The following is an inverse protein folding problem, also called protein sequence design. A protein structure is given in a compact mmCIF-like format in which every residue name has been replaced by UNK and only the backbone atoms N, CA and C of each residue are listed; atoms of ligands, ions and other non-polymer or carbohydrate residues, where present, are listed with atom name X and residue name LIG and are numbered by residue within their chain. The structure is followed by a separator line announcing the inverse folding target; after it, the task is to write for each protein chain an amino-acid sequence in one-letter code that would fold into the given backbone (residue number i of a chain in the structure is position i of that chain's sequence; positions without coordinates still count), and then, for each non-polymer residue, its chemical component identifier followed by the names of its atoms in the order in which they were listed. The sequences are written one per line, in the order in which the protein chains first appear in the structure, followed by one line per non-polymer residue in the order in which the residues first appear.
data_IF_909484154112
#
_entry.id   IF_909484154112
#
_cell.length_a   1.000
_cell.length_b   1.000
_cell.length_c   1.000
_cell.angle_alpha   90.00
_cell.angle_beta   90.00
_cell.angle_gamma   90.00
#
_symmetry.space_group_name_H-M   'P 1'
#
loop_
_entity.id
_entity.type
_entity.pdbx_description
1 polymer ?
#
# COMPACT_ATOMS: atom_id res chain seq x y z
N UNK A 1 25.59 -15.33 -12.27
CA UNK A 1 24.44 -14.68 -11.92
C UNK A 1 24.23 -13.98 -10.94
N UNK A 2 24.70 -13.21 -10.25
CA UNK A 2 24.12 -13.09 -8.44
C UNK A 2 22.45 -12.56 -8.76
N UNK A 3 21.74 -13.17 -7.97
CA UNK A 3 20.67 -13.10 -8.05
C UNK A 3 20.06 -11.86 -6.63
N UNK A 4 20.19 -10.43 -7.63
CA UNK A 4 19.96 -9.39 -6.62
C UNK A 4 18.49 -9.60 -5.74
N UNK A 5 18.77 -9.71 -4.44
CA UNK A 5 18.43 -9.58 -3.15
C UNK A 5 16.69 -8.44 -3.69
N UNK A 6 15.34 -8.38 -3.53
CA UNK A 6 14.31 -7.24 -3.28
C UNK A 6 14.91 -6.16 -2.66
N UNK A 7 15.86 -6.02 -1.76
CA UNK A 7 16.42 -4.58 -1.13
C UNK A 7 17.08 -4.15 -2.44
N UNK A 8 17.88 -4.58 -2.68
CA UNK A 8 19.47 -4.29 -3.79
C UNK A 8 18.77 -3.96 -5.13
N UNK A 9 17.17 -4.53 -5.47
CA UNK A 9 16.52 -3.86 -6.33
C UNK A 9 15.77 -2.40 -5.89
N UNK A 10 15.56 -2.02 -5.04
CA UNK A 10 15.03 -0.79 -4.83
C UNK A 10 16.13 0.00 -4.49
N UNK A 11 17.37 0.21 -3.94
CA UNK A 11 17.99 0.94 -3.58
C UNK A 11 18.25 0.70 -2.32
N UNK A 12 19.20 1.56 -1.08
CA UNK A 12 19.06 2.17 0.04
C UNK A 12 18.33 2.71 0.79
N UNK A 13 17.51 3.39 -0.34
CA UNK A 13 16.50 4.89 0.06
C UNK A 13 15.94 5.33 -1.28
N UNK A 14 15.00 5.73 -1.63
CA UNK A 14 14.20 6.43 -2.81
C UNK A 14 14.38 8.29 -1.86
N UNK A 15 14.71 9.09 -2.53
CA UNK A 15 14.29 10.59 -2.47
C UNK A 15 13.32 10.68 -3.29
N UNK A 16 12.59 11.81 -2.88
CA UNK A 16 11.39 13.08 -3.02
C UNK A 16 11.17 14.19 -2.35
N UNK A 17 10.24 15.31 -2.69
CA UNK A 17 9.99 16.03 -2.45
C UNK A 17 8.71 16.36 -1.62
N UNK A 18 8.12 17.27 -1.32
CA UNK A 18 7.32 18.16 -0.89
C UNK A 18 6.30 18.31 -1.91
N UNK A 19 7.48 18.66 -2.73
CA UNK A 19 6.35 19.51 -4.26
C UNK A 19 5.85 18.30 -5.20
N UNK A 20 6.96 17.44 -5.57
CA UNK A 20 6.48 15.90 -6.19
C UNK A 20 4.86 15.62 -5.12
N UNK A 21 4.95 15.43 -4.44
CA UNK A 21 3.38 15.16 -3.21
C UNK A 21 2.56 16.01 -4.20
N UNK A 22 2.62 17.07 -4.04
CA UNK A 22 1.61 18.14 -4.62
C UNK A 22 1.41 17.85 -5.72
N UNK A 23 2.43 18.16 -6.93
CA UNK A 23 2.00 17.80 -7.99
C UNK A 23 1.83 16.49 -8.69
N UNK A 24 1.59 15.19 -7.55
CA UNK A 24 0.99 13.96 -7.89
C UNK A 24 0.15 13.34 -7.23
N UNK A 25 -0.80 14.88 -7.02
CA UNK A 25 -1.98 14.99 -6.25
C UNK A 25 -3.20 14.58 -7.17
N UNK A 26 -4.28 13.37 -7.63
CA UNK A 26 -5.05 12.30 -8.57
C UNK A 26 -5.70 14.06 -8.80
N UNK A 27 -6.17 14.48 -10.01
CA UNK A 27 -7.04 15.32 -10.44
C UNK A 27 -8.63 15.74 -9.38
N UNK A 28 -8.75 16.24 -9.07
CA UNK A 28 -10.15 16.08 -8.25
C UNK A 28 -10.64 15.89 -6.74
N UNK A 29 -9.26 14.94 -6.47
CA UNK A 29 -9.03 14.38 -5.03
C UNK A 29 -9.35 15.54 -3.92
N UNK A 30 -10.12 15.27 -3.12
CA UNK A 30 -10.40 16.25 -1.79
C UNK A 30 -9.78 16.30 -0.76
N UNK A 31 -8.86 15.05 -0.91
CA UNK A 31 -7.53 14.80 0.29
C UNK A 31 -5.96 14.29 -0.60
N UNK A 32 -5.25 15.03 0.34
CA UNK A 32 -4.25 14.86 0.56
C UNK A 32 -3.45 13.62 0.53
N UNK A 33 -4.15 12.58 0.91
CA UNK A 33 -3.83 11.39 0.96
C UNK A 33 -3.44 10.37 -0.49
N UNK A 34 -2.25 10.20 -0.64
CA UNK A 34 -1.68 9.34 -1.88
C UNK A 34 0.07 9.22 -2.18
N UNK A 35 0.08 7.88 -2.45
CA UNK A 35 1.67 7.68 -2.90
C UNK A 35 2.26 8.51 -3.63
N UNK A 36 3.28 9.27 -3.76
CA UNK A 36 3.71 9.39 -4.32
C UNK A 36 4.20 8.99 -6.03
N UNK A 37 3.26 9.56 -6.97
CA UNK A 37 3.44 8.98 -8.46
C UNK A 37 5.22 7.90 -8.85
N UNK A 38 5.99 8.94 -8.11
CA UNK A 38 7.33 8.42 -9.00
C UNK A 38 7.86 7.59 -8.26
N UNK A 39 7.38 7.45 -6.68
CA UNK A 39 7.93 6.15 -5.82
C UNK A 39 7.24 4.78 -6.59
N UNK A 40 5.59 5.16 -7.07
CA UNK A 40 4.99 4.08 -7.33
C UNK A 40 5.62 3.31 -8.56
N UNK A 41 6.16 4.30 -9.48
CA UNK A 41 6.70 3.65 -10.42
C UNK A 41 8.39 3.07 -10.34
N UNK A 42 9.10 3.69 -9.54
CA UNK A 42 10.34 3.26 -9.29
C UNK A 42 9.98 1.63 -8.27
N UNK A 43 8.98 1.75 -7.87
CA UNK A 43 8.52 -0.01 -7.29
C UNK A 43 7.75 -0.70 -7.86
N UNK A 44 7.05 -0.40 -8.87
CA UNK A 44 7.00 -1.22 -10.17
C UNK A 44 7.72 -1.65 -10.99
N UNK A 45 8.58 -0.73 -11.77
CA UNK A 45 9.34 -1.04 -12.63
C UNK A 45 10.78 -2.01 -12.04
N UNK A 46 10.64 -1.76 -10.49
CA UNK A 46 12.12 -2.65 -9.99
C UNK A 46 12.04 -4.24 -9.42
N UNK A 47 9.96 -4.35 -9.14
CA UNK A 47 9.91 -5.47 -8.57
C UNK A 47 9.08 -6.09 -9.34
N UNK A 48 8.15 -5.39 -10.60
CA UNK A 48 7.88 -6.32 -12.06
C UNK A 48 8.50 -6.24 -13.29
N UNK A 49 7.66 -6.64 -13.95
CA UNK A 49 7.92 -7.09 -15.42
C UNK A 49 6.81 -6.29 -16.27
N UNK A 50 6.47 -6.16 -17.39
CA UNK A 50 5.51 -5.52 -18.25
C UNK A 50 4.72 -6.87 -18.47
N UNK A 51 3.55 -6.76 -17.86
CA UNK A 51 2.36 -8.13 -18.11
C UNK A 51 1.81 -8.41 -17.27
N UNK A 52 3.16 -8.50 -15.84
CA UNK A 52 3.26 -8.73 -14.37
C UNK A 52 1.70 -7.75 -13.79
N UNK A 53 1.30 -8.67 -13.13
CA UNK A 53 -0.35 -8.33 -12.00
C UNK A 53 -0.46 -7.33 -11.00
N UNK A 54 -0.29 -6.76 -10.89
CA UNK A 54 -0.26 -5.60 -9.82
C UNK A 54 -1.93 -5.52 -9.14
N UNK A 55 -1.53 -4.92 -7.80
CA UNK A 55 -2.45 -4.98 -6.75
C UNK A 55 -2.25 -4.33 -6.01
N UNK A 56 -4.13 -3.50 -5.71
CA UNK A 56 -3.87 -2.19 -4.30
C UNK A 56 -5.40 -2.57 -3.70
N UNK A 57 -4.66 -3.44 -2.22
CA UNK A 57 -5.82 -3.29 -1.48
C UNK A 57 -6.83 -1.89 -1.20
N UNK A 58 -5.66 -0.55 -1.04
CA UNK A 58 -6.16 0.61 -0.46
C UNK A 58 -6.50 1.60 -1.73
N UNK A 59 -7.10 1.33 -3.01
CA UNK A 59 -6.74 1.86 -4.17
C UNK A 59 -7.01 3.49 -4.17
N UNK A 60 -8.38 3.93 -3.34
CA UNK A 60 -8.09 5.23 -2.86
C UNK A 60 -8.66 6.12 -4.98
N UNK A 61 -7.74 7.05 -4.49
CA UNK A 61 -8.34 7.44 -6.30
C UNK A 61 -7.71 6.87 -7.53
N UNK A 62 -6.77 5.97 -6.91
CA UNK A 62 -6.12 4.79 -8.28
C UNK A 62 -4.80 5.21 -8.69
N UNK A 63 -3.75 6.29 -7.52
CA UNK A 63 -2.69 6.20 -8.29
C UNK A 63 -1.68 5.31 -8.48
N UNK A 64 -2.00 3.85 -7.57
CA UNK A 64 -0.72 2.66 -8.06
C UNK A 64 -1.27 2.13 -9.64
N UNK A 65 -2.92 1.88 -9.77
CA UNK A 65 -3.74 1.05 -10.59
C UNK A 65 -2.77 2.10 -11.93
N UNK A 66 -3.09 3.47 -12.24
CA UNK A 66 -2.64 4.17 -12.96
C UNK A 66 -1.04 3.99 -13.35
N UNK A 67 -0.31 4.23 -12.29
CA UNK A 67 1.05 3.99 -12.72
C UNK A 67 1.09 2.12 -13.63
N UNK A 68 0.71 1.50 -12.88
CA UNK A 68 1.12 -0.39 -13.07
C UNK A 68 0.29 -0.42 -14.60
N UNK A 69 -0.60 0.05 -15.10
CA UNK A 69 -1.27 0.24 -16.20
C UNK A 69 -0.73 0.86 -17.71
N UNK A 70 -0.26 1.88 -17.12
CA UNK A 70 0.78 3.07 -17.74
C UNK A 70 2.43 2.28 -18.16
N UNK A 71 2.70 1.54 -17.48
CA UNK A 71 3.98 0.89 -17.40
C UNK A 71 3.61 -0.52 -17.83
N UNK A 72 2.44 -0.95 -18.15
CA UNK A 72 1.77 -1.97 -19.11
C UNK A 72 2.12 -3.14 -18.33
N UNK A 73 1.75 -2.84 -17.14
CA UNK A 73 1.35 -3.97 -15.93
C UNK A 73 -0.79 -4.11 -16.39
N UNK A 74 -0.87 -5.61 -15.95
CA UNK A 74 -2.49 -5.64 -15.76
C UNK A 74 -2.00 -4.68 -14.09
N UNK A 75 -3.89 -4.42 -13.75
CA UNK A 75 -3.76 -3.73 -12.72
C UNK A 75 -5.15 -4.06 -12.11
N UNK A 76 -5.91 -4.35 -10.65
CA UNK A 76 -6.69 -4.50 -10.26
C UNK A 76 -6.28 -3.87 -8.48
N UNK A 77 -7.63 -3.65 -8.01
CA UNK A 77 -7.93 -2.82 -6.51
C UNK A 77 -8.74 -2.50 -6.24
N UNK A 78 -9.26 -2.83 -4.72
CA UNK A 78 -10.60 -2.11 -4.13
C UNK A 78 -10.14 -0.78 -3.45
N UNK A 79 -11.35 -0.29 -3.42
CA UNK A 79 -11.68 0.79 -2.07
C UNK A 79 -13.09 0.64 -1.69
N UNK A 80 -13.24 1.49 -0.57
CA UNK A 80 -14.28 0.86 0.12
C UNK A 80 -15.24 2.06 -0.18
N UNK A 81 -15.03 3.41 -0.69
CA UNK A 81 -15.83 4.33 -0.95
C UNK A 81 -16.56 4.47 -2.38
N UNK A 82 -17.88 4.06 -2.76
CA UNK A 82 -18.35 4.04 -4.31
C UNK A 82 -17.52 4.97 -5.05
N UNK A 83 -17.78 6.07 -4.85
CA UNK A 83 -17.42 7.27 -5.43
C UNK A 83 -15.89 7.45 -6.17
N UNK A 84 -14.89 6.48 -5.23
CA UNK A 84 -13.65 6.41 -5.77
C UNK A 84 -13.63 5.36 -6.91
N UNK A 85 -14.25 4.72 -7.05
CA UNK A 85 -14.30 3.49 -7.67
C UNK A 85 -14.87 3.93 -8.75
N UNK A 86 -16.01 4.56 -8.80
CA UNK A 86 -16.57 5.29 -10.17
C UNK A 86 -15.87 6.06 -10.62
N UNK A 87 -14.37 7.40 -9.76
CA UNK A 87 -13.85 8.11 -10.71
C UNK A 87 -12.65 7.10 -11.32
N UNK A 88 -12.41 5.96 -10.56
CA UNK A 88 -11.02 5.22 -11.22
C UNK A 88 -11.36 4.82 -12.35
N UNK A 89 -12.66 4.03 -12.50
CA UNK A 89 -13.58 3.16 -13.81
C UNK A 89 -13.65 3.84 -14.94
N UNK A 90 -13.37 5.83 -14.55
CA UNK A 90 -13.74 6.38 -15.76
C UNK A 90 -12.05 7.28 -16.25
N UNK A 91 -11.58 6.77 -15.50
CA UNK A 91 -9.82 7.34 -15.52
C UNK A 91 -9.16 6.24 -15.92
N UNK A 92 -9.38 5.11 -15.54
CA UNK A 92 -8.63 3.88 -16.01
C UNK A 92 -9.10 2.88 -15.68
N UNK A 93 -9.96 2.98 -17.42
CA UNK A 93 -10.85 2.05 -17.30
C UNK A 93 -10.14 0.24 -17.98
N UNK A 94 -8.75 0.08 -17.83
CA UNK A 94 -7.95 -1.33 -18.38
C UNK A 94 -7.87 -1.32 -16.98
N UNK A 95 -8.09 -1.01 -15.79
CA UNK A 95 -8.21 -1.63 -14.75
C UNK A 95 -9.24 -2.40 -14.17
N UNK A 96 -9.14 -3.57 -13.02
CA UNK A 96 -10.31 -3.96 -12.74
C UNK A 96 -10.44 -3.29 -11.21
N UNK A 97 -11.87 -2.65 -10.62
CA UNK A 97 -11.79 -1.82 -9.53
C UNK A 97 -13.22 -2.38 -9.06
N UNK A 98 -13.09 -2.67 -8.00
CA UNK A 98 -14.53 -2.66 -6.94
C UNK A 98 -15.21 -2.61 -5.83
N UNK A 99 -15.55 -1.98 -5.32
CA UNK A 99 -16.44 -1.29 -4.18
C UNK A 99 -16.05 -2.70 -2.99
N UNK A 100 -15.37 -2.42 -2.28
CA UNK A 100 -14.64 -3.77 -0.99
C UNK A 100 -14.11 -3.24 0.03
N UNK A 101 -14.55 -3.84 0.86
CA UNK A 101 -13.79 -3.67 2.23
C UNK A 101 -12.77 -4.43 2.05
N UNK A 102 -11.27 -4.00 2.54
CA UNK A 102 -9.94 -4.94 2.58
C UNK A 102 -9.75 -5.74 3.50
N UNK A 103 -10.57 -5.52 4.30
CA UNK A 103 -10.64 -6.62 5.52
C UNK A 103 -11.51 -7.77 5.36
N UNK A 104 -12.18 -7.78 3.97
CA UNK A 104 -13.09 -9.18 3.43
C UNK A 104 -12.40 -9.27 2.17
N UNK A 105 -11.63 -9.98 1.90
CA UNK A 105 -11.17 -9.98 0.29
C UNK A 105 -11.63 -11.14 -0.36
N UNK A 106 -12.12 -12.21 0.47
CA UNK A 106 -12.93 -13.42 0.35
C UNK A 106 -13.24 -13.43 -1.67
N UNK A 107 -14.27 -12.64 -2.15
CA UNK A 107 -14.63 -12.18 -2.99
C UNK A 107 -13.01 -11.94 -4.34
N UNK A 108 -12.38 -11.47 -3.99
CA UNK A 108 -11.24 -11.00 -4.74
C UNK A 108 -10.11 -12.29 -4.59
N UNK A 109 -10.28 -13.25 -3.39
CA UNK A 109 -9.33 -14.21 -3.41
C UNK A 109 -9.48 -15.47 -4.34
N UNK A 110 -11.44 -15.30 -5.04
CA UNK A 110 -11.82 -16.59 -5.61
C UNK A 110 -11.49 -15.90 -7.43
N UNK A 111 -11.02 -15.03 -7.56
CA UNK A 111 -10.90 -14.35 -8.98
C UNK A 111 -9.37 -14.70 -8.47
N UNK A 112 -8.30 -14.53 -8.29
CA UNK A 112 -6.85 -13.70 -8.17
C UNK A 112 -6.09 -14.54 -6.96
N UNK A 113 -6.40 -15.59 -6.38
CA UNK A 113 -5.95 -16.20 -5.55
C UNK A 113 -4.17 -16.84 -6.06
N UNK A 114 -3.03 -16.82 -5.61
CA UNK A 114 -2.00 -16.98 -6.43
C UNK A 114 -1.44 -16.50 -7.23
N UNK A 115 -2.14 -15.46 -7.98
CA UNK A 115 -1.58 -14.88 -8.98
C UNK A 115 -1.28 -13.80 -8.98
N UNK A 116 -1.11 -12.62 -8.09
CA UNK A 116 -1.10 -11.35 -7.95
C UNK A 116 1.08 -11.55 -7.70
N UNK A 117 1.33 -10.30 -9.22
CA UNK A 117 2.90 -10.68 -8.63
C UNK A 117 3.40 -9.25 -7.94
N UNK A 118 2.79 -8.32 -7.85
CA UNK A 118 3.19 -7.03 -6.75
C UNK A 118 1.58 -6.79 -6.12
N UNK A 119 2.10 -6.70 -4.56
CA UNK A 119 0.92 -5.26 -4.23
C UNK A 119 1.55 -4.30 -3.61
N UNK A 120 0.81 -3.21 -3.93
CA UNK A 120 1.37 -1.75 -3.81
C UNK A 120 0.83 -1.24 -3.08
N UNK A 121 0.67 -0.44 -1.81
CA UNK A 121 -0.49 0.06 -1.04
C UNK A 121 0.19 0.99 -0.20
N UNK A 122 -0.55 1.64 -0.12
CA UNK A 122 -0.84 2.77 1.24
C UNK A 122 -2.07 2.69 2.49
N UNK A 123 -1.50 2.17 3.44
CA UNK A 123 -2.83 1.58 4.27
C UNK A 123 -3.16 2.97 4.50
N UNK A 124 -4.70 2.99 5.08
CA UNK A 124 -4.72 4.46 5.80
C UNK A 124 -4.03 4.58 6.68
N UNK A 125 -4.02 5.23 7.13
CA UNK A 125 -3.24 6.18 8.29
C UNK A 125 -4.58 6.84 9.52
N UNK A 126 -4.07 6.58 10.45
CA UNK A 126 -4.90 6.80 11.89
C UNK A 126 -5.47 8.51 11.44
N UNK A 127 -5.38 9.13 10.80
CA UNK A 127 -5.76 11.00 10.93
C UNK A 127 -6.53 11.45 10.52
N UNK A 128 -7.12 12.62 11.12
CA UNK A 128 -8.42 13.19 11.13
C UNK A 128 -8.46 13.84 9.38
N UNK A 129 -7.73 13.49 8.78
CA UNK A 129 -7.84 13.61 7.15
C UNK A 129 -8.66 12.36 6.41
N UNK A 130 -8.92 11.16 7.05
CA UNK A 130 -9.79 10.43 6.55
C UNK A 130 -11.31 10.73 6.08
N UNK A 131 -11.79 9.72 5.56
CA UNK A 131 -13.10 9.68 5.48
C UNK A 131 -13.95 9.10 6.51
N UNK A 132 -15.11 9.97 6.99
CA UNK A 132 -16.03 9.34 7.82
C UNK A 132 -16.36 7.86 7.97
N UNK A 133 -16.18 7.48 7.10
CA UNK A 133 -16.82 5.52 6.15
C UNK A 133 -15.49 4.78 6.70
N UNK A 134 -14.83 4.84 6.48
CA UNK A 134 -13.17 4.22 6.80
C UNK A 134 -12.91 3.92 7.92
N UNK A 135 -13.63 2.39 8.51
CA UNK A 135 -13.74 2.08 9.55
C UNK A 135 -12.09 1.83 10.61
N UNK A 136 -10.87 1.44 9.32
CA UNK A 136 -9.48 1.28 10.00
C UNK A 136 -9.01 2.85 10.73
N UNK A 137 -9.98 3.94 10.23
CA UNK A 137 -9.17 5.27 11.20
C UNK A 137 -10.10 5.58 12.29
N UNK A 138 -11.70 4.63 12.52
CA UNK A 138 -12.17 4.61 13.39
C UNK A 138 -11.80 4.82 15.14
N UNK A 139 -10.32 4.78 15.48
CA UNK A 139 -9.75 4.35 16.46
C UNK A 139 -9.72 6.09 17.22
N UNK A 140 -9.30 6.92 16.25
CA UNK A 140 -8.85 8.39 16.79
C UNK A 140 -10.48 9.33 17.27
N UNK A 141 -11.50 8.86 16.58
CA UNK A 141 -12.90 9.19 16.47
C UNK A 141 -13.43 8.61 18.20
N UNK A 142 -12.75 7.15 18.66
CA UNK A 142 -13.67 6.65 19.79
C UNK A 142 -12.56 6.38 20.89
N UNK A 143 -11.41 7.12 20.87
CA UNK A 143 -10.47 7.39 22.05
C UNK A 143 -9.81 5.99 21.85
N UNK A 144 -9.47 5.51 20.73
CA UNK A 144 -8.52 5.06 19.86
C UNK A 144 -8.75 3.16 20.43
N UNK A 145 -8.70 2.78 19.50
CA UNK A 145 -8.57 0.79 19.70
C UNK A 145 -7.08 0.88 18.76
N UNK A 146 -6.09 1.33 19.05
CA UNK A 146 -4.32 1.27 18.34
C UNK A 146 -4.34 -0.18 17.92
N UNK A 147 -4.71 -0.98 19.00
CA UNK A 147 -4.35 -2.32 18.88
C UNK A 147 -5.17 -2.86 17.97
N UNK A 148 -6.81 -2.56 17.79
CA UNK A 148 -7.91 -3.36 16.69
C UNK A 148 -7.09 -2.98 15.49
N UNK A 149 -6.95 -1.25 15.19
CA UNK A 149 -6.03 -1.15 14.00
C UNK A 149 -4.95 -2.06 13.54
N UNK A 150 -3.91 -2.48 14.13
CA UNK A 150 -3.51 -3.31 13.78
C UNK A 150 -3.43 -4.69 13.72
N UNK A 151 -4.36 -5.22 14.46
CA UNK A 151 -5.13 -6.40 14.13
C UNK A 151 -5.80 -6.39 12.99
N UNK A 152 -6.84 -5.38 12.38
CA UNK A 152 -6.86 -5.55 11.03
C UNK A 152 -6.40 -5.36 9.68
N UNK A 153 -5.01 -4.50 10.05
CA UNK A 153 -4.48 -4.44 8.64
C UNK A 153 -3.90 -5.89 9.15
N UNK A 154 -3.20 -6.41 9.57
CA UNK A 154 -2.93 -8.40 9.86
C UNK A 154 -3.96 -8.76 9.11
N UNK A 155 -5.16 -8.22 9.14
CA UNK A 155 -5.78 -9.85 9.06
C UNK A 155 -6.37 -8.99 6.84
N UNK A 156 -5.51 -7.64 6.66
CA UNK A 156 -5.49 -7.41 5.24
C UNK A 156 -4.20 -8.26 4.66
N UNK A 157 -3.37 -7.96 5.41
CA UNK A 157 -1.85 -8.53 5.26
C UNK A 157 -1.87 -10.43 4.71
N UNK A 158 -2.21 -11.09 5.88
CA UNK A 158 -2.92 -12.76 5.64
C UNK A 158 -3.70 -12.33 4.25
N UNK A 159 -4.78 -12.37 4.00
CA UNK A 159 -5.56 -12.35 2.70
C UNK A 159 -4.80 -11.93 1.27
N UNK A 160 -3.98 -10.78 1.35
CA UNK A 160 -2.73 -10.39 0.71
C UNK A 160 -1.85 -11.64 0.48
N UNK A 161 -1.43 -11.95 1.09
CA UNK A 161 -0.45 -13.27 1.82
C UNK A 161 -1.12 -14.58 0.40
N UNK A 162 -2.11 -14.78 0.82
CA UNK A 162 -2.90 -15.49 -0.54
C UNK A 162 -3.32 -14.97 -1.65
N UNK A 163 -3.45 -13.82 -1.87
CA UNK A 163 -3.30 -13.38 -3.79
C UNK A 163 -1.98 -12.83 -4.05
N UNK A 164 -1.00 -13.19 -3.55
CA UNK A 164 0.65 -13.13 -4.03
C UNK A 164 0.86 -14.64 -4.63
N UNK A 165 1.39 -14.58 -6.03
CA UNK A 165 1.88 -15.79 -6.31
C UNK A 165 3.41 -16.30 -5.52
N UNK A 166 3.74 -17.15 -6.22
CA UNK A 166 4.90 -18.01 -5.30
C UNK A 166 5.94 -17.04 -5.05
N UNK A 167 6.19 -16.36 -6.09
CA UNK A 167 7.49 -14.93 -5.83
C UNK A 167 7.11 -13.48 -5.81
N UNK A 168 5.97 -13.47 -5.38
CA UNK A 168 5.13 -12.70 -5.50
C UNK A 168 5.27 -11.65 -4.13
N UNK A 169 5.62 -10.14 -4.68
CA UNK A 169 5.81 -9.04 -3.23
C UNK A 169 4.76 -8.57 -2.85
N UNK A 170 4.93 -8.14 -1.20
CA UNK A 170 3.88 -6.82 -1.36
C UNK A 170 5.21 -5.39 -0.55
N UNK A 171 4.47 -4.26 -1.24
CA UNK A 171 5.32 -3.02 -0.67
C UNK A 171 3.85 -2.55 -0.26
N UNK A 172 4.18 -1.63 0.87
CA UNK A 172 3.47 -0.71 1.95
C UNK A 172 4.46 0.56 2.26
N UNK A 173 3.86 1.30 1.80
CA UNK A 173 4.12 2.31 2.08
C UNK A 173 3.17 3.15 3.65
N UNK A 174 4.32 3.28 4.53
CA UNK A 174 4.04 3.41 5.60
C UNK A 174 5.27 4.45 6.97
N UNK A 175 4.50 5.27 7.59
CA UNK A 175 4.80 6.16 7.96
C UNK A 175 4.70 6.40 9.33
N UNK A 176 5.44 7.19 10.12
CA UNK A 176 5.70 7.49 11.71
C UNK A 176 5.00 8.80 11.86
N UNK A 177 4.16 9.18 12.78
CA UNK A 177 2.91 10.43 13.10
C UNK A 177 3.28 10.84 14.06
N UNK A 178 3.15 12.21 13.88
CA UNK A 178 3.90 13.05 15.14
C UNK A 178 2.26 13.53 15.22
N UNK A 179 1.59 13.22 16.47
CA UNK A 179 0.62 14.35 17.27
C UNK A 179 0.55 14.76 18.56
N UNK A 180 0.03 15.93 18.52
CA UNK A 180 0.16 16.88 20.01
C UNK A 180 1.84 16.45 20.70
N UNK A 181 2.95 16.30 19.95
CA UNK A 181 4.17 15.83 20.33
C UNK A 181 4.32 14.93 20.93
N UNK A 182 3.40 13.65 20.58
CA UNK A 182 3.40 12.42 20.90
C UNK A 182 3.92 11.54 19.16
N UNK A 183 5.15 11.05 19.47
CA UNK A 183 4.95 10.16 17.98
C UNK A 183 4.47 8.80 18.19
N UNK A 184 3.71 8.43 16.86
CA UNK A 184 3.21 6.66 16.93
C UNK A 184 3.94 6.37 16.14
N UNK A 185 4.80 5.12 16.72
CA UNK A 185 5.75 4.61 15.67
C UNK A 185 5.43 3.11 14.41
N UNK A 186 4.32 3.79 13.96
CA UNK A 186 3.62 3.31 13.07
C UNK A 186 4.41 2.27 12.22
N UNK A 187 5.19 2.48 11.53
CA UNK A 187 6.53 1.63 11.17
C UNK A 187 6.77 0.49 11.33
N UNK A 188 7.30 0.27 12.61
CA UNK A 188 7.49 -0.57 13.68
C UNK A 188 6.50 -1.92 13.56
N UNK A 189 5.36 -1.19 14.11
CA UNK A 189 4.19 -2.16 14.54
C UNK A 189 3.32 -2.46 13.87
N UNK A 190 3.00 -2.05 12.32
CA UNK A 190 3.46 -2.38 10.98
C UNK A 190 3.90 -3.32 10.70
N UNK A 191 4.75 -3.18 11.08
CA UNK A 191 5.90 -4.27 10.40
C UNK A 191 5.64 -5.08 11.13
N UNK A 192 5.55 -5.16 12.57
CA UNK A 192 5.45 -6.61 13.67
C UNK A 192 4.21 -7.06 13.27
N UNK A 193 3.23 -6.21 12.80
CA UNK A 193 1.35 -7.38 12.93
C UNK A 193 2.00 -8.05 11.08
N UNK A 194 2.44 -7.77 10.20
CA UNK A 194 2.22 -8.41 9.30
C UNK A 194 3.69 -9.35 9.22
N UNK A 195 4.36 -9.33 9.64
CA UNK A 195 5.13 -10.28 10.01
C UNK A 195 4.63 -11.51 10.87
N UNK A 196 3.26 -11.60 11.48
CA UNK A 196 2.58 -12.80 11.33
C UNK A 196 2.53 -13.87 9.78
N UNK A 197 1.90 -13.10 8.75
CA UNK A 197 1.74 -13.37 8.38
C UNK A 197 2.38 -13.23 6.94
N UNK A 198 3.56 -12.90 6.61
CA UNK A 198 4.59 -12.59 5.19
C UNK A 198 5.81 -12.63 6.13
N UNK A 199 7.11 -12.86 5.47
CA UNK A 199 8.29 -12.68 5.53
C UNK A 199 8.95 -11.27 5.13
N UNK A 200 9.40 -10.29 6.33
CA UNK A 200 9.60 -9.09 5.90
C UNK A 200 10.89 -8.97 5.16
N UNK A 201 11.64 -8.69 4.02
CA UNK A 201 12.66 -8.81 3.36
C UNK A 201 13.22 -7.49 3.22
N UNK A 202 12.47 -6.14 3.39
CA UNK A 202 13.35 -5.42 3.60
C UNK A 202 12.60 -3.50 4.30
N UNK A 203 13.39 -2.99 4.58
CA UNK A 203 12.72 -1.52 5.10
C UNK A 203 13.47 -0.81 4.30
N UNK A 204 12.92 0.25 2.98
CA UNK A 204 13.62 0.80 2.42
C UNK A 204 13.05 2.28 2.69
N UNK A 205 13.73 3.46 3.50
CA UNK A 205 13.74 4.33 3.78
C UNK A 205 13.39 5.82 2.48
N UNK A 206 12.34 6.24 2.93
CA UNK A 206 12.22 8.08 1.56
C UNK A 206 12.40 8.69 2.54
N UNK A 207 13.39 9.36 1.62
CA UNK A 207 14.28 10.99 2.03
C UNK A 207 13.71 11.76 1.39
N UNK A 208 12.85 12.79 1.89
CA UNK A 208 12.11 13.91 1.71
C UNK A 208 12.98 15.10 2.24
N UNK A 209 13.04 16.06 1.16
CA UNK A 209 13.12 17.62 1.43
C UNK A 209 12.58 17.82 2.51
N UNK A 210 11.22 17.63 2.62
CA UNK A 210 10.23 17.94 3.70
C UNK A 210 9.22 16.96 3.94
N UNK A 211 9.44 16.67 4.44
CA UNK A 211 7.70 15.46 4.76
C UNK A 211 6.49 16.14 5.32
N UNK A 212 5.72 15.36 4.32
CA UNK A 212 4.40 16.07 4.46
C UNK A 212 3.39 15.84 5.66
N UNK A 213 2.80 16.52 6.11
CA UNK A 213 1.67 16.76 7.13
C UNK A 213 2.59 16.37 8.32
N UNK A 214 2.21 15.80 9.58
CA UNK A 214 3.03 15.17 10.79
C UNK A 214 3.61 14.22 10.45
N UNK A 215 3.72 13.77 9.48
CA UNK A 215 5.05 12.94 9.29
C UNK A 215 6.75 13.09 10.06
N UNK A 216 6.78 11.98 10.80
CA UNK A 216 8.29 11.92 11.16
C UNK A 216 9.17 11.31 10.49
N UNK A 217 8.68 9.71 10.06
CA UNK A 217 9.49 8.83 9.35
C UNK A 217 8.31 8.33 7.57
N UNK A 218 8.82 8.17 7.06
CA UNK A 218 8.32 7.57 5.94
C UNK A 218 9.48 6.33 5.10
N UNK A 219 8.34 5.08 5.26
CA UNK A 219 9.64 3.70 4.62
C UNK A 219 8.31 3.35 3.69
N UNK A 220 9.18 2.43 2.70
CA UNK A 220 8.60 0.95 1.99
C UNK A 220 8.76 -0.51 2.84
N UNK A 221 7.76 -0.68 3.57
CA UNK A 221 7.89 -1.96 3.93
C UNK A 221 7.81 -3.07 2.85
N UNK A 222 8.66 -4.03 2.92
CA UNK A 222 8.68 -5.05 1.47
C UNK A 222 8.58 -6.22 1.92
N UNK A 223 7.92 -7.41 2.05
CA UNK A 223 7.16 -8.39 2.24
C UNK A 223 7.61 -9.56 0.73
N UNK A 224 7.34 -10.95 1.65
CA UNK A 224 7.20 -11.79 0.52
C UNK A 224 6.48 -12.89 1.36
N UNK A 225 5.79 -13.64 0.75
CA UNK A 225 4.78 -14.82 1.00
C UNK A 225 6.20 -15.51 1.78
N UNK A 226 5.34 -15.77 3.09
CA UNK A 226 6.21 -16.99 4.23
C UNK A 226 6.00 -18.37 3.04
N UNK A 227 7.12 -18.51 3.52
CA UNK A 227 7.26 -20.26 2.48
C UNK A 227 7.22 -21.07 3.71
N UNK A 228 6.05 -21.22 4.52
CA UNK A 228 5.60 -22.29 5.17
C UNK A 228 5.85 -23.83 4.48
N UNK A 229 7.09 -23.79 5.12
CA UNK A 229 7.44 -25.93 4.72
C UNK A 229 6.16 -26.47 5.65
N UNK A 230 4.91 -26.97 5.12
CA UNK A 230 4.46 -27.78 5.89
C UNK A 230 4.64 -28.65 6.37
N UNK A 231 5.10 -29.19 7.39
CA UNK A 231 5.60 -30.36 8.06
C UNK A 231 4.97 -31.25 8.40
#
# INVERSE_FOLDING_TARGET
MQVMTTPGRLGPSLATTLQAFHDGRPPGADEDVHMVPAIVDHVIERLSSPGDFVFDPFAGFGTTLQRAVRLGRRAAGIELLPERVEYMRRRIPEAWVTTADARDLGPVLRLFAGTVDLIVSSPPYMTMTHHDADPLTGYEKSGGDYDRYLDELGTVAEQCAQLLAPDGVLVWNVADILHEGVTTPLVDDVATALKAHLSLDAVVPIDWDQLPHDLTADVLLVFRRSLHTKK
#
